data_IF_123634248270
#
_entry.id   IF_123634248270
#
_cell.length_a   1.000
_cell.length_b   1.000
_cell.length_c   1.000
_cell.angle_alpha   90.00
_cell.angle_beta   90.00
_cell.angle_gamma   90.00
#
_symmetry.space_group_name_H-M   'P 1'
#
loop_
_entity.id
_entity.type
_entity.pdbx_description
1 polymer ?
#
# COMPACT_ATOMS: atom_id res chain seq x y z
N UNK A 1 -19.43 -15.02 6.15
CA UNK A 1 -18.98 -14.02 6.72
C UNK A 1 -17.91 -14.04 7.71
N UNK A 2 -16.84 -13.33 7.55
CA UNK A 2 -15.63 -13.51 8.24
C UNK A 2 -15.81 -12.22 8.80
N UNK A 3 -16.30 -11.08 8.72
CA UNK A 3 -16.24 -9.83 9.55
C UNK A 3 -17.89 -9.27 8.87
N UNK A 4 -17.48 -8.59 10.39
CA UNK A 4 -19.11 -7.48 10.54
C UNK A 4 -19.68 -6.73 9.87
N UNK A 5 -20.66 -6.34 9.34
CA UNK A 5 -20.41 -5.32 7.87
C UNK A 5 -20.11 -3.87 9.20
N UNK A 6 -20.44 -3.56 10.21
CA UNK A 6 -20.05 -2.60 11.16
C UNK A 6 -18.78 -2.02 11.28
N UNK A 7 -17.63 -3.67 10.95
CA UNK A 7 -15.94 -3.33 10.99
C UNK A 7 -15.94 -3.07 9.81
N UNK A 8 -16.48 -3.43 8.61
CA UNK A 8 -15.99 -3.11 7.29
C UNK A 8 -16.63 -1.91 7.01
N UNK A 9 -17.68 -1.41 7.08
CA UNK A 9 -18.30 0.07 7.19
C UNK A 9 -17.15 1.05 7.65
N UNK A 10 -16.57 0.70 8.79
CA UNK A 10 -15.87 0.99 9.32
C UNK A 10 -13.96 2.12 8.90
N UNK A 11 -14.11 1.38 7.64
CA UNK A 11 -12.20 0.84 7.04
C UNK A 11 -13.06 2.10 5.75
N UNK A 12 -13.91 1.98 5.46
CA UNK A 12 -14.48 2.87 4.19
C UNK A 12 -14.78 4.61 4.24
N UNK A 13 -14.14 5.07 3.43
CA UNK A 13 -14.89 6.77 3.47
C UNK A 13 -16.32 6.81 2.97
N UNK A 14 -16.57 6.30 2.05
CA UNK A 14 -18.33 5.82 2.23
C UNK A 14 -18.75 6.17 2.80
N UNK A 15 -19.93 6.67 3.62
CA UNK A 15 -21.01 7.32 4.19
C UNK A 15 -22.14 7.26 3.32
N UNK A 16 -23.02 6.18 4.40
CA UNK A 16 -24.33 6.26 4.55
C UNK A 16 -25.00 7.72 4.84
N UNK A 17 -26.25 7.63 4.00
CA UNK A 17 -27.02 8.97 4.21
C UNK A 17 -27.35 9.48 5.29
N UNK A 18 -26.95 10.65 6.30
CA UNK A 18 -28.28 10.97 7.11
C UNK A 18 -28.75 12.04 6.91
N UNK A 19 -29.64 11.73 7.64
CA UNK A 19 -30.99 13.50 6.99
C UNK A 19 -30.43 14.56 7.90
N UNK A 20 -29.58 14.32 9.05
CA UNK A 20 -28.79 15.38 9.76
C UNK A 20 -27.70 16.11 9.28
N UNK A 21 -27.13 15.87 8.43
CA UNK A 21 -26.12 15.75 7.39
C UNK A 21 -26.44 16.99 6.44
N UNK A 22 -27.51 17.90 6.13
CA UNK A 22 -27.60 18.74 4.85
C UNK A 22 -26.57 19.53 5.04
N UNK A 23 -25.48 19.66 5.26
CA UNK A 23 -24.60 20.75 4.81
C UNK A 23 -23.61 20.43 4.42
N UNK A 24 -23.71 19.27 4.35
CA UNK A 24 -21.88 18.40 3.18
C UNK A 24 -22.65 18.17 1.67
N UNK A 25 -22.10 18.68 1.15
CA UNK A 25 -22.28 18.93 0.00
C UNK A 25 -22.01 17.73 -1.26
N UNK A 26 -21.88 16.72 -0.54
CA UNK A 26 -21.31 15.31 -1.70
C UNK A 26 -21.97 14.39 -1.37
N UNK A 27 -23.07 14.56 -2.37
CA UNK A 27 -24.29 13.51 -2.71
C UNK A 27 -24.43 12.66 -3.69
N UNK A 28 -22.57 12.70 -4.40
CA UNK A 28 -22.52 12.15 -5.63
C UNK A 28 -21.80 10.61 -5.40
N UNK A 29 -22.15 9.84 -6.38
CA UNK A 29 -21.22 8.37 -6.27
C UNK A 29 -20.22 9.31 -6.80
N UNK A 30 -18.73 8.77 -6.20
CA UNK A 30 -17.63 9.33 -6.84
C UNK A 30 -16.75 7.73 -7.21
N UNK A 31 -16.80 7.42 -8.56
CA UNK A 31 -15.90 5.95 -9.05
C UNK A 31 -14.76 6.34 -8.48
N UNK A 32 -13.81 7.31 -8.66
CA UNK A 32 -12.70 7.41 -7.41
C UNK A 32 -12.78 6.79 -6.25
N UNK A 33 -13.61 7.42 -5.33
CA UNK A 33 -13.99 6.86 -3.76
C UNK A 33 -14.40 5.65 -3.97
N UNK A 34 -14.97 4.76 -4.71
CA UNK A 34 -15.28 3.56 -4.93
C UNK A 34 -14.11 2.59 -5.15
N UNK A 35 -13.32 3.08 -6.37
CA UNK A 35 -11.99 2.45 -6.27
C UNK A 35 -11.03 2.61 -5.15
N UNK A 36 -11.30 3.94 -4.59
CA UNK A 36 -10.40 4.18 -2.86
C UNK A 36 -10.68 2.80 -1.82
N UNK A 37 -12.26 2.81 -1.82
CA UNK A 37 -13.04 2.05 -0.59
C UNK A 37 -12.61 0.46 -0.96
N UNK A 38 -12.24 -0.01 -2.62
CA UNK A 38 -12.28 -0.88 -2.55
C UNK A 38 -10.86 -1.21 -2.46
N UNK A 39 -9.87 -0.58 -2.59
CA UNK A 39 -8.48 -0.21 -2.31
C UNK A 39 -7.98 -0.76 -0.65
N UNK A 40 -8.64 0.06 0.21
CA UNK A 40 -9.13 0.13 1.84
C UNK A 40 -9.70 -1.13 1.89
N UNK A 41 -10.14 -1.89 2.07
CA UNK A 41 -11.01 -3.13 1.73
C UNK A 41 -9.87 -4.72 1.70
N UNK A 42 -9.38 -4.61 0.57
CA UNK A 42 -8.30 -4.81 -0.03
C UNK A 42 -7.16 -5.01 0.89
N UNK A 43 -6.72 -3.53 1.06
CA UNK A 43 -5.25 -3.82 2.36
C UNK A 43 -5.82 -4.60 3.35
N UNK A 44 -6.74 -4.13 4.13
CA UNK A 44 -7.45 -4.22 5.45
C UNK A 44 -7.98 -6.08 5.15
N UNK A 45 -8.21 -7.12 4.49
CA UNK A 45 -8.21 -8.23 3.93
C UNK A 45 -6.58 -8.85 4.04
N UNK A 46 -6.02 -7.94 3.21
CA UNK A 46 -4.73 -8.73 3.33
C UNK A 46 -3.93 -8.64 4.25
N UNK A 47 -4.15 -7.48 5.32
CA UNK A 47 -3.46 -7.32 6.42
C UNK A 47 -4.01 -8.32 7.70
N UNK A 48 -5.12 -9.55 6.96
CA UNK A 48 -5.45 -10.15 7.95
C UNK A 48 -5.03 -11.96 7.35
N UNK A 49 -4.55 -11.80 6.62
CA UNK A 49 -3.84 -12.93 5.93
C UNK A 49 -4.72 -13.45 4.63
N UNK A 50 -5.57 -12.93 4.17
CA UNK A 50 -6.63 -12.89 2.98
C UNK A 50 -6.15 -12.76 1.62
N UNK A 51 -4.51 -13.37 1.50
CA UNK A 51 -3.83 -12.81 -0.11
C UNK A 51 -4.94 -12.90 -0.97
N UNK A 52 -5.30 -13.83 -1.21
CA UNK A 52 -6.34 -14.02 -2.47
C UNK A 52 -7.41 -13.28 -2.24
N UNK A 53 -7.90 -12.22 -1.55
CA UNK A 53 -9.00 -11.42 -1.11
C UNK A 53 -9.88 -10.58 -2.87
N UNK A 54 -11.26 -11.04 -3.36
CA UNK A 54 -11.12 -10.39 -4.76
C UNK A 54 -12.43 -9.71 -3.86
N UNK A 55 -12.13 -8.04 -4.12
CA UNK A 55 -13.53 -7.37 -4.18
C UNK A 55 -14.09 -6.81 -5.07
N UNK A 56 -15.23 -7.01 -5.69
CA UNK A 56 -16.06 -6.46 -6.50
C UNK A 56 -17.19 -5.45 -5.70
N UNK A 57 -17.57 -4.41 -6.67
CA UNK A 57 -18.40 -3.72 -6.27
C UNK A 57 -19.93 -3.44 -7.29
N UNK A 58 -20.65 -4.15 -7.33
CA UNK A 58 -21.73 -4.00 -8.00
C UNK A 58 -22.73 -2.75 -7.42
N UNK A 59 -22.99 -1.97 -9.05
CA UNK A 59 -23.86 -0.84 -8.63
C UNK A 59 -24.62 -1.02 -7.88
N UNK A 60 -25.29 0.01 -7.11
CA UNK A 60 -26.32 0.35 -6.31
C UNK A 60 -27.52 0.31 -7.42
N UNK A 61 -28.63 -0.69 -6.60
CA UNK A 61 -29.67 -0.40 -7.27
C UNK A 61 -30.11 1.32 -6.71
N UNK A 62 -31.00 1.65 -7.33
CA UNK A 62 -31.66 3.05 -7.22
C UNK A 62 -32.44 2.48 -6.43
N UNK A 63 -32.91 3.15 -5.15
CA UNK A 63 -33.83 2.67 -4.45
C UNK A 63 -35.13 4.01 -4.52
N UNK A 64 -34.96 5.23 -5.17
CA UNK A 64 -35.52 5.58 -5.37
C UNK A 64 -34.60 7.34 -6.09
N UNK A 65 -35.09 8.17 -7.21
CA UNK A 65 -34.56 9.23 -7.86
C UNK A 65 -33.39 9.81 -6.93
N UNK A 66 -33.05 9.92 -5.61
CA UNK A 66 -32.02 10.21 -4.93
C UNK A 66 -31.20 9.62 -3.90
N UNK A 67 -31.56 8.33 -4.16
CA UNK A 67 -30.55 7.21 -2.87
C UNK A 67 -30.22 5.63 -4.19
N UNK A 68 -29.90 5.51 -3.60
CA UNK A 68 -29.05 4.44 -4.21
C UNK A 68 -28.11 3.42 -2.84
N UNK A 69 -28.11 2.31 -3.19
CA UNK A 69 -27.59 1.31 -2.58
C UNK A 69 -26.12 0.65 -2.87
N UNK A 70 -25.02 0.90 -2.34
CA UNK A 70 -23.76 0.60 -2.62
C UNK A 70 -23.36 -0.78 -2.45
N UNK A 71 -23.22 -2.07 -2.52
CA UNK A 71 -23.09 -3.05 -2.57
C UNK A 71 -21.27 -3.37 -2.85
N UNK A 72 -20.95 -4.09 -1.62
CA UNK A 72 -19.25 -4.45 -1.76
C UNK A 72 -19.55 -6.15 -1.71
N UNK A 73 -19.38 -7.01 -2.45
CA UNK A 73 -19.64 -8.13 -2.81
C UNK A 73 -17.75 -8.65 -2.14
N UNK A 74 -17.10 -9.09 -1.62
CA UNK A 74 -16.36 -9.82 -1.14
C UNK A 74 -16.12 -11.39 -0.58
N UNK A 75 -14.98 -11.52 -1.35
CA UNK A 75 -14.81 -13.59 -1.45
C UNK A 75 -13.21 -13.66 -0.91
N UNK A 76 -12.59 -14.37 -0.64
CA UNK A 76 -11.79 -14.85 0.26
C UNK A 76 -11.31 -16.21 0.22
N UNK A 77 -10.19 -16.73 0.36
CA UNK A 77 -9.51 -17.93 -0.09
C UNK A 77 -9.13 -18.17 1.64
N UNK A 78 -8.84 -19.74 2.21
CA UNK A 78 -8.27 -19.35 3.22
C UNK A 78 -7.03 -18.49 3.28
N UNK A 79 -6.97 -18.07 4.61
CA UNK A 79 -5.40 -17.79 4.64
C UNK A 79 -4.33 -18.20 4.36
N UNK A 80 -3.06 -17.30 4.14
CA UNK A 80 -1.92 -17.55 3.98
C UNK A 80 -0.91 -16.94 4.85
N UNK A 81 -0.13 -17.61 4.91
CA UNK A 81 0.89 -17.13 6.47
C UNK A 81 2.24 -17.17 6.06
N UNK A 82 3.26 -16.18 6.13
CA UNK A 82 4.63 -15.77 5.84
C UNK A 82 5.19 -17.44 5.61
N UNK A 83 5.78 -17.68 4.82
CA UNK A 83 7.05 -18.51 4.86
C UNK A 83 8.49 -18.40 4.99
N UNK A 84 9.34 -18.96 4.12
CA UNK A 84 10.31 -18.22 4.42
C UNK A 84 10.74 -16.94 3.92
N UNK A 85 11.20 -16.04 4.19
CA UNK A 85 11.93 -14.30 3.51
C UNK A 85 13.30 -14.40 3.96
N UNK A 86 13.37 -14.02 2.80
CA UNK A 86 15.35 -13.49 2.45
C UNK A 86 15.37 -12.45 1.52
N UNK A 87 16.35 -11.68 1.58
CA UNK A 87 16.87 -10.70 0.92
C UNK A 87 17.78 -11.33 -0.19
N UNK A 88 17.68 -10.63 -1.34
CA UNK A 88 19.31 -10.76 -2.35
C UNK A 88 19.84 -9.69 -2.60
N UNK A 89 20.64 -9.60 -2.08
CA UNK A 89 21.23 -8.18 -2.47
C UNK A 89 22.54 -8.74 -3.49
N UNK A 90 22.87 -7.27 -4.30
CA UNK A 90 24.23 -7.69 -5.16
C UNK A 90 25.36 -7.69 -4.46
N UNK A 91 26.29 -8.36 -5.41
CA UNK A 91 27.77 -8.59 -4.28
C UNK A 91 28.33 -7.75 -4.01
N UNK A 92 28.43 -6.38 -4.26
CA UNK A 92 29.09 -5.38 -4.03
C UNK A 92 28.64 -4.93 -2.28
N UNK A 93 27.21 -5.61 -2.01
CA UNK A 93 26.99 -5.06 -0.72
C UNK A 93 26.95 -6.11 0.46
N UNK A 94 27.32 -5.20 1.52
CA UNK A 94 27.85 -5.68 3.04
C UNK A 94 26.51 -6.84 3.62
N UNK A 95 25.99 -8.27 3.53
CA UNK A 95 25.66 -8.78 3.87
C UNK A 95 25.00 -8.77 5.90
N UNK A 96 26.20 -8.15 6.16
CA UNK A 96 26.34 -7.38 7.76
C UNK A 96 25.10 -6.33 8.14
N UNK A 97 25.18 -5.43 7.18
CA UNK A 97 24.28 -4.35 7.34
C UNK A 97 22.87 -4.99 7.48
N UNK A 98 22.30 -6.20 6.90
CA UNK A 98 20.96 -6.40 7.22
C UNK A 98 21.16 -7.77 7.85
N UNK A 99 21.44 -8.11 8.87
CA UNK A 99 21.60 -8.99 9.82
C UNK A 99 20.47 -8.74 10.54
N UNK A 100 19.76 -7.17 10.69
CA UNK A 100 18.70 -7.27 11.71
C UNK A 100 17.31 -7.89 11.23
N UNK A 101 17.73 -7.62 9.43
CA UNK A 101 16.58 -8.03 8.79
C UNK A 101 15.93 -9.36 9.13
N UNK A 102 17.55 -10.36 9.45
CA UNK A 102 16.62 -11.85 9.71
C UNK A 102 16.49 -12.16 10.75
N UNK A 103 16.42 -11.32 12.15
CA UNK A 103 15.80 -11.70 13.43
C UNK A 103 14.40 -11.01 12.95
N UNK A 104 14.01 -10.47 12.13
CA UNK A 104 12.69 -9.64 11.89
C UNK A 104 12.03 -10.68 11.30
N UNK A 105 12.58 -11.39 9.86
CA UNK A 105 11.91 -12.28 8.94
C UNK A 105 11.35 -13.66 9.88
N UNK A 106 12.49 -13.73 10.95
CA UNK A 106 12.23 -14.91 12.08
C UNK A 106 11.43 -15.07 12.76
N UNK A 107 10.70 -13.47 12.76
CA UNK A 107 9.94 -13.79 13.60
C UNK A 107 8.33 -13.36 13.21
N UNK A 108 8.54 -13.22 11.94
CA UNK A 108 7.29 -13.61 10.74
C UNK A 108 7.16 -14.78 10.02
N UNK A 109 7.86 -15.73 10.40
CA UNK A 109 7.63 -16.81 9.34
C UNK A 109 6.60 -17.56 10.57
N UNK A 110 5.65 -17.86 9.66
CA UNK A 110 4.69 -18.83 10.25
C UNK A 110 3.31 -18.11 10.59
N UNK A 111 3.71 -16.78 11.25
CA UNK A 111 2.50 -15.41 11.12
C UNK A 111 1.88 -15.26 9.98
N UNK A 112 0.23 -15.03 10.52
CA UNK A 112 -0.71 -14.54 9.21
C UNK A 112 -0.24 -13.41 8.20
N UNK A 113 -0.03 -13.73 7.12
CA UNK A 113 0.35 -12.69 5.55
C UNK A 113 -0.24 -11.27 6.41
N UNK A 114 0.90 -10.35 6.04
CA UNK A 114 0.36 -9.11 5.89
C UNK A 114 0.89 -7.79 5.11
N UNK A 115 0.43 -7.09 4.34
CA UNK A 115 0.90 -6.85 2.96
C UNK A 115 1.84 -5.05 3.97
N UNK A 116 1.10 -4.95 4.85
CA UNK A 116 1.97 -3.61 6.16
C UNK A 116 3.38 -4.42 6.55
N UNK A 117 3.37 -5.30 6.77
CA UNK A 117 4.69 -6.37 6.95
C UNK A 117 5.65 -5.73 5.71
N UNK A 118 5.47 -6.27 4.84
CA UNK A 118 5.95 -6.41 3.77
C UNK A 118 6.16 -5.21 3.46
N UNK A 119 5.56 -3.97 3.46
CA UNK A 119 5.57 -2.72 3.34
C UNK A 119 6.76 -2.27 4.25
N UNK A 120 6.49 -2.56 5.28
CA UNK A 120 7.93 -2.17 6.91
C UNK A 120 9.27 -2.51 6.32
N UNK A 121 9.23 -4.26 5.32
CA UNK A 121 10.13 -4.57 5.09
C UNK A 121 11.32 -3.61 4.46
N UNK A 122 10.49 -3.16 3.33
CA UNK A 122 11.14 -2.54 2.53
C UNK A 122 11.68 -1.05 3.17
N UNK A 123 10.77 -0.59 3.80
CA UNK A 123 10.71 0.33 4.35
C UNK A 123 12.44 0.25 4.84
N UNK A 124 12.53 -0.84 5.87
CA UNK A 124 13.74 -0.75 6.47
C UNK A 124 15.24 -1.17 5.69
N UNK A 125 15.09 -2.20 4.46
CA UNK A 125 15.73 -2.21 3.29
C UNK A 125 16.20 -0.40 2.72
N UNK A 126 15.38 0.24 2.85
CA UNK A 126 15.78 1.53 2.04
C UNK A 126 16.26 2.03 3.24
N UNK A 127 16.25 2.27 4.56
CA UNK A 127 16.76 2.52 5.78
C UNK A 127 18.51 2.59 5.22
N UNK A 128 18.28 1.32 5.44
CA UNK A 128 20.00 0.80 5.62
C UNK A 128 20.49 0.83 4.11
N UNK A 129 19.89 0.84 3.03
CA UNK A 129 20.26 1.30 2.10
C UNK A 129 20.96 2.58 2.34
N UNK A 130 20.30 3.82 2.60
CA UNK A 130 20.53 4.88 2.50
C UNK A 130 21.92 5.19 3.08
N UNK A 131 21.46 4.96 4.52
CA UNK A 131 22.91 4.88 5.44
C UNK A 131 24.27 4.51 5.29
N UNK A 132 24.11 3.38 4.09
CA UNK A 132 25.21 2.82 3.98
C UNK A 132 25.75 3.62 2.36
N UNK A 133 24.96 4.60 2.19
CA UNK A 133 25.03 5.70 0.77
C UNK A 133 25.17 4.97 -0.60
N UNK A 134 24.28 3.66 -0.40
CA UNK A 134 23.97 3.25 -1.56
C UNK A 134 23.06 4.51 -2.71
N UNK A 135 23.18 5.18 -3.57
CA UNK A 135 22.43 6.24 -4.00
C UNK A 135 21.45 5.97 -4.88
N UNK A 136 21.24 4.58 -5.21
CA UNK A 136 20.22 4.41 -6.35
C UNK A 136 20.04 3.10 -6.54
N UNK A 137 18.73 2.67 -5.91
CA UNK A 137 18.17 0.96 -5.69
C UNK A 137 16.96 1.12 -6.25
N UNK A 138 16.73 -0.53 -6.70
CA UNK A 138 15.25 -0.99 -6.44
C UNK A 138 15.35 -1.84 -6.09
N UNK A 139 14.05 -1.97 -5.13
CA UNK A 139 13.64 -3.06 -4.19
C UNK A 139 12.59 -3.72 -4.94
N UNK A 140 12.99 -4.91 -5.64
CA UNK A 140 11.59 -6.16 -6.18
C UNK A 140 10.92 -7.04 -5.11
N UNK A 141 9.88 -7.28 -4.99
CA UNK A 141 8.94 -8.48 -4.12
C UNK A 141 8.68 -9.69 -5.06
N UNK A 142 9.47 -10.73 -5.09
CA UNK A 142 9.37 -11.74 -5.28
C UNK A 142 8.57 -12.68 -4.84
N UNK A 143 6.87 -13.33 -4.68
CA UNK A 143 6.54 -14.25 -3.94
C UNK A 143 6.21 -15.33 -4.60
N UNK A 144 6.25 -16.24 -3.51
CA UNK A 144 6.31 -17.99 -4.10
C UNK A 144 5.28 -18.39 -3.12
N UNK A 145 4.09 -19.15 -3.15
CA UNK A 145 3.00 -19.75 -2.69
C UNK A 145 3.32 -21.37 -2.88
N UNK A 146 3.49 -21.69 -1.39
CA UNK A 146 3.51 -23.14 -1.30
C UNK A 146 2.83 -23.69 0.41
N UNK A 147 2.29 -24.77 -0.77
CA UNK A 147 0.52 -24.66 0.56
C UNK A 147 0.38 -23.72 1.18
N UNK A 148 0.15 -23.43 1.99
CA UNK A 148 -0.31 -22.36 3.01
C UNK A 148 0.40 -21.05 2.84
N UNK A 149 1.30 -21.06 3.01
CA UNK A 149 2.79 -20.12 3.18
C UNK A 149 3.04 -19.34 1.83
N UNK A 150 3.63 -18.22 2.09
CA UNK A 150 3.93 -16.91 0.96
C UNK A 150 5.85 -17.02 1.42
N UNK A 151 6.15 -17.33 0.64
CA UNK A 151 8.18 -17.63 0.73
C UNK A 151 8.00 -15.88 0.62
N UNK A 152 8.87 -15.23 0.45
CA UNK A 152 8.89 -13.86 0.07
C UNK A 152 10.60 -14.10 -0.15
N UNK A 153 11.16 -13.51 -1.69
CA UNK A 153 12.45 -12.65 -1.74
C UNK A 153 12.64 -11.41 -2.45
N UNK A 154 12.91 -10.50 -1.61
CA UNK A 154 13.09 -9.00 -2.05
C UNK A 154 14.33 -9.49 -2.22
N UNK A 155 14.36 -8.94 -3.52
CA UNK A 155 15.64 -8.80 -4.64
C UNK A 155 16.28 -7.23 -4.20
N UNK A 156 16.92 -6.91 -4.54
CA UNK A 156 17.58 -5.96 -4.16
C UNK A 156 18.60 -5.81 -5.61
N UNK A 157 18.37 -4.19 -6.43
CA UNK A 157 19.37 -4.15 -7.54
C UNK A 157 19.63 -3.14 -7.49
N UNK A 158 20.91 -3.09 -7.78
CA UNK A 158 21.31 -1.33 -8.19
C UNK A 158 21.48 -0.83 -9.43
N UNK A 159 21.15 0.46 -9.66
CA UNK A 159 20.44 1.45 -10.55
C UNK A 159 21.06 2.46 -10.93
N UNK A 160 20.82 2.55 -12.65
CA UNK A 160 21.94 4.14 -12.96
C UNK A 160 21.39 5.32 -12.27
N UNK A 161 21.92 6.47 -11.69
CA UNK A 161 21.94 7.12 -11.04
C UNK A 161 21.13 7.93 -11.79
N UNK A 162 19.23 8.69 -11.57
CA UNK A 162 19.16 9.35 -11.99
C UNK A 162 18.63 10.63 -10.94
N UNK A 163 18.55 11.66 -11.75
CA UNK A 163 18.09 12.50 -10.96
C UNK A 163 16.65 13.24 -11.03
N UNK A 164 16.06 13.95 -10.51
CA UNK A 164 14.63 14.29 -10.07
C UNK A 164 15.25 15.83 -10.77
N UNK A 165 15.04 16.05 -12.45
CA UNK A 165 15.18 17.35 -12.66
C UNK A 165 14.37 18.28 -12.75
N UNK A 166 13.23 18.29 -12.58
CA UNK A 166 11.96 19.04 -12.20
C UNK A 166 10.63 18.48 -12.10
N UNK A 167 10.00 19.06 -10.50
CA UNK A 167 8.76 18.24 -10.01
C UNK A 167 7.56 19.92 -10.61
N UNK A 168 6.74 19.30 -11.36
CA UNK A 168 5.73 19.91 -11.71
C UNK A 168 4.93 19.78 -11.16
N UNK A 169 3.86 20.47 -10.67
CA UNK A 169 2.20 20.83 -10.05
C UNK A 169 1.08 21.18 -10.58
N UNK A 170 0.47 19.92 -10.79
CA UNK A 170 -1.07 20.48 -11.76
C UNK A 170 -1.85 20.58 -10.62
N UNK A 171 -3.42 21.15 -11.39
CA UNK A 171 -4.59 21.31 -10.56
C UNK A 171 -4.48 21.81 -9.44
N UNK A 172 -3.56 22.89 -8.91
CA UNK A 172 -3.81 23.18 -7.59
C UNK A 172 -4.11 24.70 -7.48
N UNK A 173 -5.42 25.32 -7.96
CA UNK A 173 -6.27 26.35 -7.79
C UNK A 173 -6.94 26.83 -6.50
N UNK A 174 -6.26 26.45 -5.85
CA UNK A 174 -7.06 27.10 -4.44
C UNK A 174 -5.73 27.04 -3.71
N UNK A 175 -5.00 26.10 -3.80
CA UNK A 175 -3.19 25.61 -2.63
C UNK A 175 -2.16 26.66 -3.17
N UNK A 176 -1.60 27.64 -2.42
CA UNK A 176 -0.58 27.92 -2.69
C UNK A 176 0.67 27.05 -3.01
N UNK A 177 1.73 26.89 -4.22
CA UNK A 177 2.29 26.12 -4.92
C UNK A 177 3.79 25.61 -3.51
N UNK A 178 3.92 26.92 -3.09
CA UNK A 178 4.63 26.28 -2.37
C UNK A 178 4.43 25.58 -0.59
N UNK A 179 3.03 25.39 -0.32
CA UNK A 179 2.25 24.48 0.39
C UNK A 179 2.62 22.86 -0.21
N UNK A 180 2.15 23.21 -1.42
CA UNK A 180 2.20 21.52 -1.64
C UNK A 180 3.98 21.03 -1.55
N UNK A 181 4.69 21.81 -2.29
CA UNK A 181 6.27 21.61 -2.29
C UNK A 181 6.79 21.44 -0.80
N UNK A 182 6.56 21.68 0.23
CA UNK A 182 6.82 21.21 1.67
C UNK A 182 6.27 20.35 2.41
N UNK A 183 5.37 19.72 1.48
CA UNK A 183 4.53 18.33 1.69
C UNK A 183 5.15 17.07 1.05
N UNK A 184 6.03 17.64 -0.08
CA UNK A 184 6.61 16.49 -1.05
C UNK A 184 8.45 16.43 -0.42
N UNK A 185 8.20 15.20 -0.26
CA UNK A 185 9.52 14.57 0.64
C UNK A 185 10.97 14.56 -0.45
N UNK A 186 10.88 15.14 -1.41
CA UNK A 186 11.94 15.07 -2.73
C UNK A 186 11.74 16.07 -3.67
N UNK A 187 13.18 16.48 -3.26
CA UNK A 187 13.37 17.95 -4.12
C UNK A 187 13.79 17.66 -5.67
N UNK A 188 13.86 18.84 -6.57
CA UNK A 188 14.90 18.86 -7.64
C UNK A 188 16.14 18.90 -7.66
N UNK A 189 17.01 17.64 -8.34
CA UNK A 189 18.20 17.44 -8.08
C UNK A 189 18.67 16.93 -7.53
N UNK A 190 17.43 16.03 -6.30
CA UNK A 190 17.83 14.53 -5.82
C UNK A 190 17.80 13.59 -6.44
N UNK A 191 18.50 12.52 -5.66
CA UNK A 191 18.77 11.05 -6.62
C UNK A 191 17.15 10.57 -6.68
N UNK A 192 17.01 10.20 -7.78
CA UNK A 192 15.33 9.37 -7.81
C UNK A 192 15.39 8.17 -7.06
N UNK A 193 14.74 7.94 -6.07
CA UNK A 193 14.59 7.22 -5.84
C UNK A 193 13.33 6.50 -5.67
N UNK A 194 12.93 5.25 -6.37
CA UNK A 194 11.82 4.76 -6.54
C UNK A 194 10.85 4.11 -5.66
N UNK A 195 11.29 4.56 -3.98
CA UNK A 195 10.72 4.20 -2.92
C UNK A 195 9.57 5.00 -2.33
N UNK A 196 10.82 6.42 -2.48
CA UNK A 196 10.68 7.29 -2.09
C UNK A 196 9.27 8.07 -2.96
N UNK A 197 9.58 7.71 -4.47
CA UNK A 197 8.71 8.51 -4.98
C UNK A 197 6.88 7.69 -4.92
N UNK A 198 7.12 6.66 -4.34
CA UNK A 198 5.67 5.91 -3.77
C UNK A 198 4.96 6.51 -2.58
N UNK A 199 5.91 7.31 -1.75
CA UNK A 199 5.44 8.24 -0.11
C UNK A 199 4.81 9.28 -0.77
N UNK A 200 5.53 9.77 -1.83
CA UNK A 200 5.14 11.39 -2.35
C UNK A 200 3.87 11.55 -2.86
#
# INVERSE_FOLDING_TARGET
>A
KIYKDKKLKSIILSEEYKFWKFLSGKKFLNEAMIKYDKRLLKNFYLNKGYFNVVINSSFAKMINDQEFELIFNIETNPKLYFGKLKIDLPTDFSQSNYESLDKFFDKLENEPYSLYRVETILEKIENITVNEQYESIKATVEETIIDNKINITFNIEETEKMFIERINIFGNNITKESVIRNQIEIDEGDPFNSILYTKS
#
